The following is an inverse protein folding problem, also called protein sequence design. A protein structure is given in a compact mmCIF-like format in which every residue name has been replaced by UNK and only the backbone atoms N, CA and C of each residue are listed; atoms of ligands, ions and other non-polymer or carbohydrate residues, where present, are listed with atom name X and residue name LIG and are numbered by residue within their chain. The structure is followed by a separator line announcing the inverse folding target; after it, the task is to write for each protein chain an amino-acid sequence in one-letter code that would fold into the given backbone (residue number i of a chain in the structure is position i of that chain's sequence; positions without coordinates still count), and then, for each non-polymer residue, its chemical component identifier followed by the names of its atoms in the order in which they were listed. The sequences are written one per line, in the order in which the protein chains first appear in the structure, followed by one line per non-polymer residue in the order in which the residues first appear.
data_IF_890047733750
#
_entry.id   IF_890047733750
#
_cell.length_a   1.000
_cell.length_b   1.000
_cell.length_c   1.000
_cell.angle_alpha   90.00
_cell.angle_beta   90.00
_cell.angle_gamma   90.00
#
_symmetry.space_group_name_H-M   'P 1'
#
loop_
_entity.id
_entity.type
_entity.pdbx_description
1 polymer ?
#
# COMPACT_ATOMS: atom_id res chain seq x y z
N UNK A 1 9.52 -6.94 -15.22
CA UNK A 1 9.05 -6.90 -13.79
C UNK A 1 9.51 -5.64 -13.00
N UNK A 2 8.66 -4.94 -12.17
CA UNK A 2 8.63 -3.79 -11.54
C UNK A 2 8.41 -3.65 -9.95
N UNK A 3 9.45 -2.91 -9.02
CA UNK A 3 9.10 -3.21 -7.58
C UNK A 3 8.89 -1.59 -7.61
N UNK A 4 7.86 -1.22 -7.00
CA UNK A 4 7.59 0.45 -5.99
C UNK A 4 7.83 0.04 -4.60
N UNK A 5 8.23 0.98 -3.71
CA UNK A 5 8.25 1.31 -2.77
C UNK A 5 6.81 1.57 -2.20
N UNK A 6 6.32 1.06 -1.24
CA UNK A 6 4.50 1.49 -0.79
C UNK A 6 5.60 2.82 0.89
N UNK A 7 4.98 3.72 0.67
CA UNK A 7 5.36 4.95 1.75
C UNK A 7 4.11 5.75 2.26
N UNK A 8 4.45 5.33 3.76
CA UNK A 8 3.18 5.75 4.84
C UNK A 8 3.81 7.49 4.70
N UNK A 9 2.87 8.38 4.40
CA UNK A 9 3.45 9.89 4.46
C UNK A 9 2.72 10.10 5.97
N UNK A 10 3.66 11.23 6.20
CA UNK A 10 3.79 12.05 7.82
C UNK A 10 4.06 13.63 7.95
N UNK A 11 2.80 13.83 7.79
CA UNK A 11 2.38 15.61 8.16
C UNK A 11 3.14 15.99 9.06
N UNK A 12 4.36 16.63 9.61
CA UNK A 12 4.73 17.60 11.20
C UNK A 12 4.81 19.16 10.37
N UNK A 13 4.63 19.64 12.13
CA UNK A 13 4.63 21.06 12.09
C UNK A 13 6.08 20.89 12.68
N UNK A 14 7.44 21.72 11.80
CA UNK A 14 8.71 22.39 13.22
C UNK A 14 9.38 23.60 12.16
N UNK A 15 9.08 24.37 13.80
CA UNK A 15 9.25 25.58 13.49
C UNK A 15 8.32 26.28 12.94
N UNK A 16 7.19 26.37 12.44
CA UNK A 16 5.96 26.89 12.52
C UNK A 16 6.04 26.54 10.51
N UNK A 17 7.26 25.29 10.39
CA UNK A 17 6.39 25.17 8.79
C UNK A 17 6.41 23.67 9.01
N UNK A 18 5.25 23.70 7.98
CA UNK A 18 4.87 22.12 7.36
C UNK A 18 5.85 21.60 6.57
N UNK A 19 6.41 20.56 7.20
CA UNK A 19 7.34 19.04 6.61
C UNK A 19 6.63 17.74 6.55
N UNK A 20 7.13 17.22 5.51
CA UNK A 20 6.98 16.22 5.10
C UNK A 20 7.82 14.65 5.36
N UNK A 21 7.22 14.00 6.01
CA UNK A 21 8.44 12.21 5.85
C UNK A 21 7.88 11.52 4.81
N UNK A 22 8.56 10.62 4.10
CA UNK A 22 8.26 9.27 3.63
C UNK A 22 8.51 7.74 4.39
N UNK A 23 7.84 7.43 4.84
CA UNK A 23 8.29 6.46 5.53
C UNK A 23 8.08 5.35 4.88
N UNK A 24 9.07 4.37 4.66
CA UNK A 24 9.12 3.33 3.44
C UNK A 24 8.30 1.99 4.46
N UNK A 25 6.95 1.36 4.19
CA UNK A 25 6.08 0.50 5.28
C UNK A 25 5.95 -0.64 4.13
N UNK A 26 6.51 -1.03 2.99
CA UNK A 26 6.36 -2.34 1.89
C UNK A 26 6.57 -1.92 0.81
N UNK A 27 6.67 -2.81 -0.10
CA UNK A 27 7.17 -2.78 -1.87
C UNK A 27 5.81 -3.80 -2.29
N UNK A 28 5.74 -3.29 -3.83
CA UNK A 28 4.43 -3.20 -4.53
C UNK A 28 5.12 -3.54 -5.69
N UNK A 29 5.11 -5.26 -6.43
CA UNK A 29 5.31 -5.94 -7.61
C UNK A 29 4.31 -5.97 -8.56
N UNK A 30 5.05 -5.75 -9.59
CA UNK A 30 4.12 -5.66 -10.88
C UNK A 30 4.96 -6.26 -11.49
N UNK A 31 4.36 -7.62 -11.89
CA UNK A 31 4.74 -8.61 -12.97
C UNK A 31 4.91 -8.51 -14.43
N UNK A 32 5.72 -8.92 -14.90
CA UNK A 32 5.91 -9.04 -16.85
C UNK A 32 4.10 -9.17 -17.58
N UNK A 33 3.45 -9.83 -16.63
CA UNK A 33 1.98 -9.97 -17.17
C UNK A 33 0.91 -8.61 -16.46
N UNK A 34 1.55 -8.03 -15.59
CA UNK A 34 0.98 -6.60 -14.65
C UNK A 34 0.08 -6.71 -14.49
N UNK A 35 0.33 -8.33 -13.56
CA UNK A 35 -0.53 -8.61 -12.10
C UNK A 35 0.40 -7.51 -10.73
N UNK A 36 -0.46 -7.48 -9.55
CA UNK A 36 0.35 -6.77 -8.24
C UNK A 36 0.04 -7.21 -7.32
N UNK A 37 1.45 -7.15 -6.74
CA UNK A 37 1.29 -7.85 -5.65
C UNK A 37 2.02 -6.92 -4.66
N UNK A 38 1.31 -6.56 -3.16
CA UNK A 38 1.51 -6.06 -1.95
C UNK A 38 2.16 -6.78 -1.03
N UNK A 39 3.36 -6.06 -0.15
CA UNK A 39 4.06 -6.67 0.58
C UNK A 39 4.66 -5.94 1.95
N UNK A 40 3.74 -5.49 2.98
CA UNK A 40 3.62 -5.02 4.22
C UNK A 40 4.70 -5.63 4.85
N UNK A 41 5.52 -4.16 5.67
CA UNK A 41 6.47 -5.15 6.07
C UNK A 41 6.33 -5.73 7.73
N UNK A 42 5.06 -4.68 8.39
CA UNK A 42 4.36 -4.88 9.18
C UNK A 42 3.70 -6.41 9.23
N UNK A 43 3.75 -7.01 8.18
CA UNK A 43 3.12 -8.35 8.23
C UNK A 43 3.93 -9.06 7.31
N UNK A 44 5.33 -9.50 7.26
CA UNK A 44 6.01 -10.05 6.75
C UNK A 44 5.67 -10.97 5.44
N UNK A 45 4.53 -12.22 6.18
CA UNK A 45 4.65 -13.61 5.39
C UNK A 45 2.95 -13.36 4.61
N UNK A 46 2.43 -11.72 4.96
CA UNK A 46 1.05 -11.72 4.14
C UNK A 46 1.92 -11.11 2.76
N UNK A 47 0.81 -11.85 1.44
CA UNK A 47 0.58 -11.23 0.38
C UNK A 47 -0.10 -10.74 -0.06
N UNK A 48 -0.74 -9.88 -0.67
CA UNK A 48 -2.27 -9.63 -1.25
C UNK A 48 -2.28 -8.89 -2.68
N UNK A 49 -2.58 -9.97 -3.38
CA UNK A 49 -3.03 -9.75 -4.55
C UNK A 49 -3.95 -8.48 -5.21
N UNK A 50 -3.56 -7.55 -5.93
CA UNK A 50 -4.17 -6.09 -5.78
C UNK A 50 -5.06 -6.37 -7.30
N UNK A 51 -6.41 -6.65 -7.49
CA UNK A 51 -7.51 -6.47 -8.47
C UNK A 51 -8.15 -5.31 -8.36
N UNK A 52 -8.43 -4.38 -9.55
CA UNK A 52 -9.49 -3.63 -9.67
C UNK A 52 -10.76 -3.86 -9.21
N UNK A 53 -11.20 -3.08 -8.26
CA UNK A 53 -12.83 -2.89 -7.74
C UNK A 53 -14.00 -3.16 -8.57
N UNK A 54 -14.55 -4.05 -9.10
CA UNK A 54 -15.93 -4.16 -9.45
C UNK A 54 -17.14 -4.15 -9.02
N UNK A 55 -18.25 -3.72 -9.85
CA UNK A 55 -19.47 -4.31 -9.15
C UNK A 55 -20.23 -5.71 -8.71
N UNK A 56 -19.04 -6.90 -8.93
CA UNK A 56 -19.34 -8.11 -8.82
C UNK A 56 -18.42 -8.10 -7.42
N UNK A 57 -17.19 -7.69 -7.16
CA UNK A 57 -16.45 -7.75 -6.36
C UNK A 57 -17.17 -8.14 -4.35
N UNK A 58 -17.46 -9.51 -4.24
CA UNK A 58 -17.89 -9.76 -2.68
C UNK A 58 -17.44 -8.98 -1.74
N UNK A 59 -18.07 -7.84 -1.18
CA UNK A 59 -17.60 -6.96 0.00
C UNK A 59 -18.17 -7.60 1.35
N UNK A 60 -16.97 -7.96 2.34
CA UNK A 60 -17.48 -8.18 3.98
C UNK A 60 -18.24 -6.85 4.85
N UNK A 61 -19.15 -7.18 4.42
CA UNK A 61 -19.87 -5.90 5.45
C UNK A 61 -19.64 -6.47 7.24
N UNK A 62 -18.74 -5.15 7.38
CA UNK A 62 -18.35 -5.17 9.22
C UNK A 62 -19.25 -4.81 9.49
N UNK A 63 -20.43 -5.58 10.58
CA UNK A 63 -21.27 -4.82 10.96
C UNK A 63 -20.86 -4.29 12.21
N UNK A 64 -21.21 -3.02 12.91
CA UNK A 64 -20.52 -2.17 13.83
C UNK A 64 -21.80 -2.68 15.11
#
# INVERSE_FOLDING_TARGET
MQLLNVCARKIYDKNGEKKIKWYKVGLMKITDTGKKYLQMFHQPQTEYFLFEHDANTPEVKIEE
#
